data_IF_774205621427
#
_entry.id   IF_774205621427
#
_cell.length_a   1.000
_cell.length_b   1.000
_cell.length_c   1.000
_cell.angle_alpha   90.00
_cell.angle_beta   90.00
_cell.angle_gamma   90.00
#
_symmetry.space_group_name_H-M   'P 1'
#
loop_
_entity.id
_entity.type
_entity.pdbx_description
1 polymer ?
#
# COMPACT_ATOMS: atom_id res chain seq x y z
N UNK A 1 17.93 -22.23 -0.23
CA UNK A 1 18.61 -21.84 0.67
C UNK A 1 18.77 -20.50 0.59
N UNK A 2 19.96 -20.41 -0.95
CA UNK A 2 20.33 -18.83 -1.68
C UNK A 2 19.93 -17.70 -0.95
N UNK A 3 18.62 -17.65 -1.68
CA UNK A 3 17.83 -16.45 -1.47
C UNK A 3 17.21 -15.93 0.10
N UNK A 4 17.42 -16.74 1.08
CA UNK A 4 16.92 -16.15 2.47
C UNK A 4 18.16 -15.52 3.07
N UNK A 5 19.27 -16.60 2.73
CA UNK A 5 20.64 -16.49 3.47
C UNK A 5 21.49 -14.64 2.52
N UNK A 6 21.36 -14.81 1.59
CA UNK A 6 21.38 -13.37 0.73
C UNK A 6 20.11 -12.49 1.47
N UNK A 7 19.42 -12.59 2.17
CA UNK A 7 18.73 -11.73 3.29
C UNK A 7 18.79 -11.35 4.36
N UNK A 8 19.33 -12.10 4.94
CA UNK A 8 19.36 -12.62 6.03
C UNK A 8 21.36 -11.47 6.70
N UNK A 9 21.97 -11.65 5.35
CA UNK A 9 23.15 -10.91 5.59
C UNK A 9 22.86 -9.59 5.14
N UNK A 10 22.00 -8.85 3.70
CA UNK A 10 21.77 -7.56 3.85
C UNK A 10 20.76 -7.19 5.05
N UNK A 11 20.41 -7.79 5.54
CA UNK A 11 19.80 -7.42 7.05
C UNK A 11 20.45 -7.55 8.05
N UNK A 12 21.50 -7.78 7.80
CA UNK A 12 22.81 -8.02 9.10
C UNK A 12 23.38 -6.56 8.83
N UNK A 13 23.97 -6.31 6.96
CA UNK A 13 24.94 -4.69 6.90
C UNK A 13 24.16 -3.93 7.50
N UNK A 14 22.74 -3.68 6.86
CA UNK A 14 22.01 -2.51 7.40
C UNK A 14 21.36 -2.12 8.98
N UNK A 15 21.78 -3.47 9.59
CA UNK A 15 21.77 -3.38 10.84
C UNK A 15 23.11 -2.41 11.46
N UNK A 16 24.48 -3.07 10.75
CA UNK A 16 25.37 -2.49 11.39
C UNK A 16 25.55 -0.85 10.75
N UNK A 17 25.01 -0.61 9.45
CA UNK A 17 25.36 0.43 8.67
C UNK A 17 24.63 1.64 10.02
N UNK A 18 23.27 1.29 10.30
CA UNK A 18 22.54 2.14 10.83
C UNK A 18 23.40 2.17 12.69
N UNK A 19 23.73 0.98 13.03
CA UNK A 19 24.62 1.66 14.47
C UNK A 19 25.92 2.06 14.30
N UNK A 20 26.54 2.30 13.07
CA UNK A 20 28.06 2.91 13.03
C UNK A 20 27.66 3.67 11.92
N UNK A 21 26.45 4.68 11.73
CA UNK A 21 26.20 5.92 11.60
C UNK A 21 26.05 6.87 12.53
N UNK A 22 26.57 8.08 12.69
CA UNK A 22 26.21 9.28 13.12
C UNK A 22 24.62 9.24 13.14
N UNK A 23 24.04 10.02 14.24
CA UNK A 23 23.01 10.35 14.42
C UNK A 23 22.37 11.35 13.43
N UNK A 24 22.65 12.39 12.88
CA UNK A 24 22.56 12.93 11.58
C UNK A 24 22.86 12.90 10.77
N UNK A 25 23.59 11.71 10.35
CA UNK A 25 24.04 11.06 8.85
C UNK A 25 22.63 11.47 8.01
N UNK A 26 23.13 11.82 6.69
CA UNK A 26 21.74 12.25 6.04
C UNK A 26 21.74 10.81 5.22
N UNK A 27 22.38 9.68 5.59
CA UNK A 27 22.10 8.22 4.66
C UNK A 27 21.26 7.60 5.99
N UNK A 28 20.88 7.80 6.49
CA UNK A 28 20.36 7.11 8.09
C UNK A 28 19.03 6.82 7.34
N UNK A 29 18.44 7.43 7.21
CA UNK A 29 16.87 7.37 6.64
C UNK A 29 17.05 5.99 5.52
N UNK A 30 17.37 6.14 4.57
CA UNK A 30 17.87 5.38 3.63
C UNK A 30 18.61 4.11 3.53
N UNK A 31 19.39 3.54 4.86
CA UNK A 31 19.95 2.29 5.93
C UNK A 31 18.54 1.80 6.49
N UNK A 32 17.66 2.84 7.17
CA UNK A 32 16.39 2.39 7.87
C UNK A 32 15.40 1.73 6.74
N UNK A 33 15.01 2.29 5.31
CA UNK A 33 14.47 2.11 4.68
C UNK A 33 14.63 1.11 4.23
N UNK A 34 15.92 0.42 3.89
CA UNK A 34 16.94 -0.42 2.93
C UNK A 34 16.79 -2.17 4.75
N UNK A 35 16.70 -1.30 5.78
CA UNK A 35 16.70 -2.26 6.77
C UNK A 35 15.13 -3.41 7.04
N UNK A 36 14.19 -1.85 6.62
CA UNK A 36 13.09 -2.43 6.97
C UNK A 36 12.57 -2.95 5.84
N UNK A 37 13.13 -3.14 4.27
CA UNK A 37 12.91 -3.74 2.99
C UNK A 37 13.31 -5.03 3.48
N UNK A 38 14.81 -5.77 3.68
CA UNK A 38 14.91 -6.63 4.37
C UNK A 38 13.88 -7.64 5.16
N UNK A 39 13.76 -6.41 6.45
CA UNK A 39 12.83 -7.26 7.20
C UNK A 39 11.42 -7.39 6.62
N UNK A 40 11.33 -6.66 5.94
CA UNK A 40 9.59 -7.37 5.42
C UNK A 40 9.17 -8.09 3.95
N UNK A 41 10.63 -8.65 3.80
CA UNK A 41 11.27 -9.43 2.51
C UNK A 41 10.92 -10.89 3.21
N UNK A 42 11.86 -10.85 5.16
CA UNK A 42 11.81 -11.97 5.36
C UNK A 42 10.87 -12.70 6.13
N UNK A 43 10.08 -11.42 6.50
CA UNK A 43 8.48 -11.45 7.11
C UNK A 43 7.67 -12.76 6.14
N UNK A 44 7.84 -12.25 4.84
CA UNK A 44 7.25 -12.81 3.56
C UNK A 44 7.51 -14.02 3.23
N UNK A 45 8.99 -14.42 3.99
CA UNK A 45 9.20 -15.77 3.33
C UNK A 45 9.37 -16.69 5.02
N UNK A 46 9.09 -16.03 6.23
CA UNK A 46 9.83 -16.63 7.23
C UNK A 46 8.46 -16.93 7.96
N UNK A 47 7.04 -15.89 7.91
CA UNK A 47 6.38 -15.96 8.69
C UNK A 47 6.96 -14.67 10.08
N UNK A 48 7.93 -14.38 10.35
CA UNK A 48 7.71 -14.19 11.90
C UNK A 48 7.30 -12.73 12.00
N UNK A 49 6.53 -12.43 12.91
CA UNK A 49 5.95 -11.49 13.39
C UNK A 49 6.46 -10.01 13.28
N UNK A 50 7.64 -10.48 14.17
CA UNK A 50 8.71 -9.52 14.74
C UNK A 50 9.25 -8.62 13.58
N UNK A 51 9.24 -9.40 13.01
CA UNK A 51 10.04 -8.81 11.63
C UNK A 51 8.97 -7.75 11.07
N UNK A 52 8.31 -8.05 10.98
CA UNK A 52 6.88 -7.14 10.25
C UNK A 52 6.86 -5.70 11.42
N UNK A 53 6.55 -5.94 12.54
CA UNK A 53 6.85 -5.18 13.44
C UNK A 53 8.29 -3.78 13.63
N UNK A 54 9.09 -4.37 13.05
CA UNK A 54 10.24 -3.91 12.98
C UNK A 54 10.64 -3.39 12.18
N UNK A 55 10.10 -3.99 10.81
CA UNK A 55 10.13 -3.26 9.58
C UNK A 55 9.42 -1.84 9.44
N UNK A 56 8.21 -1.64 10.30
CA UNK A 56 7.04 -0.85 10.11
C UNK A 56 8.05 0.28 10.96
N UNK A 57 8.63 0.00 12.46
CA UNK A 57 9.15 0.62 13.14
C UNK A 57 10.82 1.69 12.31
N UNK A 58 11.25 0.75 11.56
CA UNK A 58 12.48 1.80 10.96
C UNK A 58 12.09 2.03 9.53
N UNK A 59 10.65 1.72 9.19
CA UNK A 59 9.91 2.67 8.05
C UNK A 59 9.65 3.70 8.44
N UNK A 60 8.87 3.89 9.80
CA UNK A 60 8.60 5.19 10.36
C UNK A 60 9.85 5.70 10.59
N UNK A 61 10.77 5.75 11.14
CA UNK A 61 11.82 6.02 11.51
C UNK A 61 12.75 6.73 10.15
N UNK A 62 12.53 6.12 9.66
CA UNK A 62 13.02 6.44 7.64
C UNK A 62 12.62 8.15 7.54
N UNK A 63 10.76 7.81 7.31
CA UNK A 63 9.73 8.65 7.35
C UNK A 63 10.37 10.38 8.33
N UNK A 64 10.45 9.76 9.36
CA UNK A 64 10.75 10.80 10.29
C UNK A 64 11.90 11.68 10.18
N UNK A 65 12.96 11.35 10.01
CA UNK A 65 14.54 11.35 9.77
C UNK A 65 14.10 11.69 8.24
N UNK A 66 13.67 11.99 7.09
CA UNK A 66 13.67 12.36 5.97
C UNK A 66 13.41 13.82 6.01
N UNK A 67 14.36 14.95 5.24
CA UNK A 67 13.87 16.12 5.45
C UNK A 67 13.07 16.72 4.11
N UNK A 68 12.20 17.50 4.45
CA UNK A 68 10.56 17.71 3.86
C UNK A 68 11.55 18.37 2.14
N UNK A 69 10.82 17.76 1.25
CA UNK A 69 11.24 17.75 -0.13
C UNK A 69 12.21 17.17 -0.71
N UNK A 70 12.11 15.79 0.01
CA UNK A 70 13.10 14.66 -0.57
C UNK A 70 13.05 13.81 -1.28
N UNK A 71 13.35 13.43 -2.65
CA UNK A 71 12.88 13.01 -3.48
C UNK A 71 12.72 11.47 -2.85
N UNK A 72 13.47 11.22 -2.22
CA UNK A 72 13.22 9.93 -1.52
C UNK A 72 11.63 9.51 -0.34
N UNK A 73 11.30 10.31 -0.35
CA UNK A 73 10.04 10.44 0.46
C UNK A 73 8.90 9.93 0.53
N UNK A 74 8.77 9.95 -0.73
CA UNK A 74 7.47 8.96 -1.36
C UNK A 74 8.01 7.68 -1.78
N UNK A 75 8.53 7.45 -1.72
CA UNK A 75 9.36 5.65 -1.69
C UNK A 75 9.35 5.52 -0.27
N UNK A 76 9.55 6.09 0.71
CA UNK A 76 9.70 5.89 1.99
C UNK A 76 8.51 5.62 2.82
N UNK A 77 7.67 6.68 2.38
CA UNK A 77 5.77 6.41 2.77
C UNK A 77 4.99 4.96 1.85
N UNK A 78 5.54 4.91 0.76
CA UNK A 78 4.87 3.62 0.18
C UNK A 78 5.35 2.34 1.28
N UNK A 79 5.90 2.35 1.33
CA UNK A 79 6.71 1.31 2.05
C UNK A 79 7.00 0.95 3.49
N UNK A 80 6.50 2.14 4.17
CA UNK A 80 5.05 2.13 5.33
C UNK A 80 4.10 2.04 5.17
N UNK A 81 3.60 2.74 4.59
CA UNK A 81 2.02 2.02 3.59
C UNK A 81 2.03 0.81 3.70
N UNK A 82 2.79 0.00 3.08
CA UNK A 82 2.70 -1.40 2.82
C UNK A 82 3.47 -2.36 3.93
N UNK A 83 4.16 -1.82 4.97
CA UNK A 83 3.86 -2.51 6.02
C UNK A 83 2.97 -2.59 6.74
N UNK A 84 2.28 -1.52 7.20
CA UNK A 84 0.99 -1.13 7.44
C UNK A 84 -0.18 -1.87 7.15
N UNK A 85 -0.61 -2.24 5.54
CA UNK A 85 -1.20 -2.81 5.23
C UNK A 85 -1.01 -4.48 5.32
N UNK A 86 -0.36 -4.86 5.27
CA UNK A 86 0.25 -6.22 5.57
C UNK A 86 -0.12 -6.51 7.39
N UNK A 87 0.05 -5.00 7.99
CA UNK A 87 -0.28 -5.63 9.29
C UNK A 87 -1.82 -5.75 9.49
N UNK A 88 -2.28 -4.79 8.97
CA UNK A 88 -3.88 -5.06 9.02
C UNK A 88 -4.50 -6.10 8.32
N UNK A 89 -4.00 -6.90 6.97
CA UNK A 89 -4.28 -7.96 6.35
C UNK A 89 -4.24 -9.08 7.65
N UNK A 90 -3.28 -8.86 8.62
CA UNK A 90 -3.17 -9.97 9.17
C UNK A 90 -3.68 -10.09 10.72
N UNK A 91 -3.58 -8.86 11.55
CA UNK A 91 -4.46 -8.57 12.60
C UNK A 91 -5.55 -7.80 12.68
N UNK A 92 -5.54 -7.23 11.59
CA UNK A 92 -7.07 -6.51 11.10
C UNK A 92 -7.32 -5.45 12.36
N UNK A 93 -6.34 -4.61 12.55
CA UNK A 93 -6.26 -3.56 12.97
C UNK A 93 -6.75 -2.43 12.06
N UNK A 94 -8.04 -1.63 12.57
CA UNK A 94 -8.40 -0.74 11.65
C UNK A 94 -7.89 0.62 11.32
N UNK A 95 -7.10 0.83 12.38
CA UNK A 95 -6.26 2.20 12.44
C UNK A 95 -4.81 1.79 11.41
N UNK A 96 -4.37 0.86 11.18
CA UNK A 96 -2.98 0.63 10.29
C UNK A 96 -3.96 0.66 8.83
N UNK A 97 -4.99 0.50 8.91
CA UNK A 97 -5.55 0.76 7.24
C UNK A 97 -5.35 2.14 7.12
N UNK A 98 -5.96 2.75 8.03
CA UNK A 98 -6.44 4.64 7.67
C UNK A 98 -4.98 5.16 7.60
N UNK A 99 -4.05 4.52 8.46
CA UNK A 99 -2.53 5.33 8.48
C UNK A 99 -2.03 4.75 7.03
N UNK A 100 -2.44 3.39 6.40
CA UNK A 100 -1.21 3.14 5.32
C UNK A 100 -2.19 4.13 4.38
N UNK A 101 -3.14 4.05 3.99
CA UNK A 101 -4.31 4.85 3.08
C UNK A 101 -3.71 6.57 3.37
N UNK A 102 -3.43 6.80 4.48
CA UNK A 102 -2.97 8.11 4.79
C UNK A 102 -1.04 8.42 4.11
N UNK A 103 -0.52 7.51 4.43
CA UNK A 103 0.84 7.90 3.78
C UNK A 103 1.24 7.28 2.11
N UNK A 104 0.19 6.42 1.66
CA UNK A 104 -0.12 5.79 0.28
C UNK A 104 -0.10 7.60 -0.35
N UNK A 105 -1.32 8.07 -0.17
CA UNK A 105 -1.76 9.12 -0.55
C UNK A 105 -0.77 10.58 -0.45
N UNK A 106 -0.45 10.31 0.44
CA UNK A 106 0.85 11.57 0.28
C UNK A 106 1.86 11.44 -0.61
N UNK A 107 2.41 10.28 -0.35
CA UNK A 107 3.61 9.79 -1.09
C UNK A 107 2.90 10.08 -3.14
N UNK A 108 1.65 9.81 -3.50
CA UNK A 108 0.97 10.33 -4.01
C UNK A 108 1.50 11.57 -4.51
N UNK A 109 0.52 12.41 -3.95
CA UNK A 109 0.69 13.96 -3.85
C UNK A 109 2.23 14.26 -4.03
N UNK A 110 3.22 13.68 -3.30
CA UNK A 110 4.85 14.28 -3.38
C UNK A 110 5.42 13.55 -4.50
N UNK A 111 4.84 12.83 -5.39
CA UNK A 111 5.24 12.07 -6.37
C UNK A 111 5.17 13.29 -7.94
N UNK A 112 6.39 13.52 -8.12
CA UNK A 112 6.37 13.82 -9.68
C UNK A 112 5.65 13.49 -10.64
N UNK A 113 5.12 14.21 -11.53
CA UNK A 113 4.14 13.85 -12.55
C UNK A 113 5.18 12.72 -13.59
N UNK A 114 4.91 11.88 -14.13
CA UNK A 114 5.97 11.42 -14.77
C UNK A 114 6.69 10.29 -14.36
N UNK A 115 6.55 10.50 -12.76
CA UNK A 115 8.17 9.73 -11.89
C UNK A 115 7.26 7.77 -12.70
N UNK A 116 8.36 7.23 -12.67
CA UNK A 116 8.33 5.70 -13.09
C UNK A 116 7.33 4.57 -12.27
N UNK A 117 7.88 5.48 -10.57
CA UNK A 117 6.85 5.09 -9.69
C UNK A 117 5.52 5.18 -9.43
N UNK A 118 4.96 6.19 -10.00
CA UNK A 118 3.48 6.88 -9.28
C UNK A 118 2.50 5.73 -9.83
N UNK A 119 2.77 4.72 -11.30
CA UNK A 119 1.63 3.49 -10.88
C UNK A 119 1.69 2.81 -9.74
N UNK A 120 3.04 2.31 -9.49
CA UNK A 120 2.82 1.43 -8.00
C UNK A 120 2.09 2.51 -7.11
N UNK A 121 2.86 3.58 -6.86
CA UNK A 121 1.81 4.38 -5.24
C UNK A 121 0.41 4.22 -5.69
N UNK A 122 -0.37 4.85 -6.72
CA UNK A 122 -1.42 4.43 -7.15
C UNK A 122 -2.20 3.15 -6.72
N UNK A 123 -1.31 2.12 -7.52
CA UNK A 123 -1.90 0.86 -6.89
C UNK A 123 -1.95 0.53 -5.33
N UNK A 124 -1.00 1.05 -4.58
CA UNK A 124 -1.22 0.50 -3.34
C UNK A 124 -2.39 0.99 -2.62
N UNK A 125 -2.12 2.79 -2.90
CA UNK A 125 -3.35 3.50 -2.24
C UNK A 125 -4.59 2.82 -3.20
N UNK A 126 -4.84 2.38 -4.43
CA UNK A 126 -6.07 1.69 -4.76
C UNK A 126 -6.49 0.55 -3.75
N UNK A 127 -5.33 -0.20 -3.42
CA UNK A 127 -5.80 -1.71 -2.20
C UNK A 127 -6.12 -1.08 -1.30
N UNK A 128 -5.57 -0.15 -0.19
CA UNK A 128 -6.23 0.19 0.56
C UNK A 128 -7.21 0.70 0.88
N UNK A 129 -7.63 1.55 0.12
CA UNK A 129 -8.94 1.83 -0.15
C UNK A 129 -9.91 0.82 -0.78
N UNK A 130 -9.44 0.12 -1.34
CA UNK A 130 -10.44 -1.42 -1.52
C UNK A 130 -10.22 -1.79 0.01
N UNK A 131 -9.51 -2.53 0.44
CA UNK A 131 -9.30 -2.96 1.60
C UNK A 131 -10.32 -1.96 3.02
N UNK A 132 -10.46 -0.76 2.72
CA UNK A 132 -11.10 -0.11 3.58
C UNK A 132 -12.55 -0.54 2.75
N UNK A 133 -12.73 -0.16 1.92
CA UNK A 133 -14.70 -0.55 1.32
C UNK A 133 -15.35 -2.18 1.67
N UNK A 134 -14.29 -3.21 1.52
CA UNK A 134 -14.61 -4.05 2.08
C UNK A 134 -15.15 -4.44 3.22
N UNK A 135 -14.31 -3.64 4.34
CA UNK A 135 -14.55 -3.86 6.00
C UNK A 135 -15.99 -3.02 6.12
N UNK A 136 -15.86 -1.72 5.64
CA UNK A 136 -16.80 -0.36 6.28
C UNK A 136 -18.06 -0.28 5.15
N UNK A 137 -17.99 -1.28 3.90
CA UNK A 137 -19.28 -0.55 2.92
C UNK A 137 -19.59 0.52 1.85
N UNK A 138 -17.69 1.49 2.32
CA UNK A 138 -18.35 2.98 1.86
C UNK A 138 -17.96 2.88 0.52
N UNK A 139 -19.25 3.08 -0.31
CA UNK A 139 -18.90 3.18 -1.82
C UNK A 139 -18.70 4.49 -2.65
N UNK A 140 -17.89 5.61 -1.66
CA UNK A 140 -16.76 6.43 -2.14
C UNK A 140 -15.58 5.97 -1.95
N UNK A 141 -14.83 4.90 -1.04
CA UNK A 141 -13.96 4.11 -1.13
C UNK A 141 -13.74 3.41 -2.39
N UNK A 142 -14.90 2.57 -2.96
CA UNK A 142 -14.88 1.56 -4.04
C UNK A 142 -14.82 2.71 -5.36
N UNK A 143 -15.04 4.04 -5.42
CA UNK A 143 -14.87 5.00 -6.36
C UNK A 143 -13.58 5.56 -6.64
N UNK A 144 -13.27 5.85 -5.44
CA UNK A 144 -11.78 6.43 -5.25
C UNK A 144 -10.68 5.14 -6.00
N UNK A 145 -10.87 3.52 -5.12
CA UNK A 145 -10.14 2.83 -5.46
C UNK A 145 -10.36 2.55 -7.33
N UNK A 146 -11.43 2.39 -8.10
CA UNK A 146 -11.12 2.27 -9.39
C UNK A 146 -10.61 3.79 -9.72
N UNK A 147 -10.66 4.76 -9.35
CA UNK A 147 -10.31 5.76 -9.99
C UNK A 147 -8.43 5.90 -9.98
N UNK A 148 -8.07 5.41 -8.96
CA UNK A 148 -6.76 5.52 -8.80
C UNK A 148 -5.65 4.39 -9.58
N UNK A 149 -6.76 3.45 -9.65
CA UNK A 149 -6.26 1.75 -10.44
C UNK A 149 -6.74 2.61 -11.50
N UNK A 150 -7.36 3.05 -12.65
CA UNK A 150 -7.01 3.16 -13.63
C UNK A 150 -6.37 4.53 -13.82
N UNK A 151 -6.08 5.64 -13.22
CA UNK A 151 -4.84 6.18 -13.41
C UNK A 151 -3.42 5.32 -13.23
N UNK A 152 -3.18 4.12 -12.61
CA UNK A 152 -2.28 3.13 -13.01
C UNK A 152 -1.92 2.11 -13.81
N UNK A 153 -3.54 1.76 -14.22
CA UNK A 153 -3.15 1.58 -15.64
C UNK A 153 -3.04 2.08 -16.89
N UNK A 154 -3.19 3.77 -17.14
CA UNK A 154 -3.09 4.26 -18.01
C UNK A 154 -1.65 4.85 -17.74
N UNK A 155 -1.33 4.82 -16.68
CA UNK A 155 0.17 5.23 -16.87
C UNK A 155 1.25 4.42 -16.56
N UNK A 156 0.95 2.87 -17.22
CA UNK A 156 1.90 1.77 -17.00
C UNK A 156 1.93 1.35 -18.61
N UNK A 157 3.27 1.33 -19.26
CA UNK A 157 3.44 0.59 -20.40
C UNK A 157 3.12 -0.58 -20.64
N UNK A 158 2.39 -0.76 -21.94
CA UNK A 158 2.00 -1.99 -22.38
C UNK A 158 2.50 -3.84 -21.92
N UNK A 159 4.51 -2.99 -22.33
CA UNK A 159 5.05 -4.23 -22.07
C UNK A 159 6.02 -4.05 -20.44
N UNK A 160 5.26 -3.59 -19.85
CA UNK A 160 4.87 -3.33 -17.93
C UNK A 160 4.56 -4.99 -17.82
N UNK A 161 5.15 -5.72 -16.75
CA UNK A 161 5.15 -7.18 -16.09
C UNK A 161 3.82 -6.57 -14.89
N UNK A 162 4.02 -5.58 -14.83
CA UNK A 162 2.90 -4.92 -13.48
C UNK A 162 1.44 -4.59 -13.74
N UNK A 163 1.49 -4.29 -15.17
CA UNK A 163 0.49 -4.11 -15.96
C UNK A 163 -0.88 -4.94 -15.64
N UNK A 164 -0.63 -6.50 -15.53
CA UNK A 164 -1.53 -6.90 -15.28
C UNK A 164 -2.20 -7.55 -14.10
N UNK A 165 -0.75 -6.78 -12.83
CA UNK A 165 -1.55 -6.82 -11.58
C UNK A 165 -2.55 -5.69 -11.61
N UNK A 166 -2.18 -4.62 -12.18
CA UNK A 166 -3.09 -2.99 -11.87
C UNK A 166 -4.55 -3.52 -12.67
N UNK A 167 -4.64 -4.24 -13.82
CA UNK A 167 -5.35 -4.43 -14.49
C UNK A 167 -6.51 -5.44 -14.20
N UNK A 168 -6.18 -6.23 -13.24
CA UNK A 168 -6.67 -7.29 -12.15
C UNK A 168 -7.17 -6.52 -11.27
N UNK A 169 -6.49 -5.79 -10.21
CA UNK A 169 -7.17 -4.98 -9.25
C UNK A 169 -8.16 -4.49 -9.92
N UNK A 170 -8.20 -3.17 -10.97
CA UNK A 170 -9.22 -2.84 -11.71
C UNK A 170 -10.35 -3.12 -11.89
N UNK A 171 -10.05 -4.80 -12.42
CA UNK A 171 -11.65 -5.51 -12.61
C UNK A 171 -11.67 -6.18 -11.49
N UNK A 172 -11.15 -6.56 -10.64
CA UNK A 172 -11.72 -6.96 -9.51
C UNK A 172 -12.58 -5.68 -8.72
N UNK A 173 -12.52 -4.54 -8.69
CA UNK A 173 -13.42 -3.26 -8.37
C UNK A 173 -14.54 -2.69 -9.24
N UNK A 174 -14.34 -3.02 -10.46
CA UNK A 174 -15.31 -2.87 -11.57
C UNK A 174 -16.37 -3.70 -11.28
N UNK A 175 -16.14 -5.35 -10.68
CA UNK A 175 -16.86 -6.30 -10.40
C UNK A 175 -17.96 -6.16 -9.07
N UNK A 176 -16.68 -5.35 -8.47
CA UNK A 176 -17.93 -5.39 -6.98
C UNK A 176 -19.15 -4.13 -7.25
N UNK A 177 -18.13 -3.16 -8.24
CA UNK A 177 -19.14 -2.14 -8.08
C UNK A 177 -20.84 -2.78 -9.38
N UNK A 178 -20.49 -3.74 -10.02
CA UNK A 178 -21.90 -3.90 -10.60
C UNK A 178 -21.99 -4.22 -9.89
N UNK A 179 -21.81 -5.16 -8.94
CA UNK A 179 -23.09 -6.46 -8.17
C UNK A 179 -23.52 -5.61 -6.94
N UNK A 180 -22.88 -4.68 -6.76
CA UNK A 180 -23.85 -3.07 -5.99
C UNK A 180 -25.05 -2.96 -6.41
N UNK A 181 -24.29 -2.13 -7.60
CA UNK A 181 -25.48 -1.74 -8.52
C UNK A 181 -26.82 -2.17 -8.67
N UNK A 182 -26.36 -3.77 -8.75
CA UNK A 182 -27.72 -5.02 -9.44
C UNK A 182 -28.23 -5.20 -8.07
N UNK A 183 -27.70 -5.26 -7.07
CA UNK A 183 -28.40 -5.41 -5.43
C UNK A 183 -29.51 -4.64 -5.47
N UNK A 184 -28.55 -3.08 -5.57
CA UNK A 184 -29.65 -1.90 -5.14
C UNK A 184 -31.17 -1.76 -6.37
N UNK A 185 -30.75 -2.45 -7.42
CA UNK A 185 -31.77 -2.30 -8.51
C UNK A 185 -33.08 -3.27 -7.88
N UNK A 186 -32.20 -4.49 -7.43
CA UNK A 186 -32.93 -4.89 -7.20
C UNK A 186 -34.09 -4.66 -5.69
N UNK A 187 -33.48 -4.17 -4.95
CA UNK A 187 -34.24 -3.49 -3.81
C UNK A 187 -35.50 -2.78 -3.75
N UNK A 188 -34.52 -1.77 -5.00
CA UNK A 188 -35.77 -0.70 -5.32
C UNK A 188 -37.26 -1.19 -5.97
N UNK A 189 -36.70 -1.57 -7.07
CA UNK A 189 -38.12 -2.91 -7.56
C UNK A 189 -38.80 -3.44 -6.39
N UNK A 190 -38.34 -4.52 -5.34
CA UNK A 190 -38.93 -5.35 -4.59
C UNK A 190 -39.99 -4.12 -3.54
N UNK A 191 -39.56 -2.79 -3.65
CA UNK A 191 -39.95 -1.95 -2.60
C UNK A 191 -41.02 -1.22 -3.23
N UNK A 192 -41.09 -1.19 -4.42
CA UNK A 192 -42.15 -0.46 -5.12
C UNK A 192 -43.45 -1.55 -5.77
N UNK A 193 -43.01 -2.54 -5.82
CA UNK A 193 -44.36 -4.04 -5.47
C UNK A 193 -45.14 -3.82 -4.25
N UNK A 194 -44.39 -3.62 -3.21
CA UNK A 194 -45.40 -3.52 -2.13
C UNK A 194 -46.06 -2.14 -1.46
N UNK A 195 -45.59 -1.34 -2.34
CA UNK A 195 -46.43 0.01 -2.30
C UNK A 195 -47.98 0.21 -3.19
N UNK A 196 -48.11 -0.69 -4.12
CA UNK A 196 -48.98 -0.64 -5.29
C UNK A 196 -50.20 -1.71 -4.62
N UNK A 197 -50.06 -2.46 -3.61
CA UNK A 197 -51.16 -3.18 -2.98
C UNK A 197 -51.97 -3.21 -2.01
N UNK A 198 -52.17 -1.40 -2.12
CA UNK A 198 -52.84 -1.44 -0.92
C UNK A 198 -53.60 -0.14 -0.89
#
# INVERSE_FOLDING_TARGET
>A
AGKLEDLEEAIGVYRQAVKLAPADSPDMPGYLNNLGTGLSGRYERAGRPEDLEEAIGVYRRAVELTPAGSPDMPGYLNNLGTGLNVRYERVGRPEDLEEAIGVYRRAVELTPAGSPDMPGYLNNLGTGLSGRYERAGRPEDLEEAIGVYRRAVKLTPADSPDLRIYLNNLDARLRNRSAHMAKSADRSSSSAFHDKSR
#
